data_IF_149892458339
#
_entry.id   IF_149892458339
#
_cell.length_a   1.000
_cell.length_b   1.000
_cell.length_c   1.000
_cell.angle_alpha   90.00
_cell.angle_beta   90.00
_cell.angle_gamma   90.00
#
_symmetry.space_group_name_H-M   'P 1'
#
loop_
_entity.id
_entity.type
_entity.pdbx_description
1 polymer ?
#
# COMPACT_ATOMS: atom_id res chain seq x y z
N UNK A 1 13.97 -18.94 -17.38
CA UNK A 1 13.66 -18.21 -16.05
C UNK A 1 11.68 -18.40 -16.45
N UNK A 2 11.66 -19.79 -15.94
CA UNK A 2 9.75 -19.36 -16.15
C UNK A 2 9.64 -19.01 -14.52
N UNK A 3 8.38 -17.75 -14.51
CA UNK A 3 7.94 -17.20 -13.45
C UNK A 3 6.41 -17.77 -13.49
N UNK A 4 6.74 -18.21 -11.90
CA UNK A 4 5.49 -18.83 -11.45
C UNK A 4 4.42 -17.36 -11.04
N UNK A 5 2.89 -18.09 -11.33
CA UNK A 5 2.36 -16.60 -10.95
C UNK A 5 1.32 -16.89 -10.05
N UNK A 6 1.79 -16.36 -8.89
CA UNK A 6 0.51 -16.89 -7.43
C UNK A 6 -0.57 -15.39 -7.83
N UNK A 7 -1.64 -16.19 -7.89
CA UNK A 7 -2.99 -14.98 -7.92
C UNK A 7 -3.64 -15.00 -5.99
N UNK A 8 -3.83 -14.02 -6.41
CA UNK A 8 -4.79 -13.60 -5.01
C UNK A 8 -5.85 -13.72 -4.82
N UNK A 9 -6.78 -14.35 -3.94
CA UNK A 9 -7.93 -14.74 -4.01
C UNK A 9 -8.56 -13.77 -4.27
N UNK A 10 -10.17 -13.81 -5.27
CA UNK A 10 -10.90 -13.36 -6.24
C UNK A 10 -11.48 -12.27 -4.68
N UNK A 11 -11.78 -11.03 -4.91
CA UNK A 11 -12.24 -9.94 -4.34
C UNK A 11 -11.61 -9.72 -3.39
N UNK A 12 -10.42 -10.20 -3.02
CA UNK A 12 -9.75 -9.78 -1.43
C UNK A 12 -8.32 -8.97 -1.40
N UNK A 13 -8.77 -7.51 -2.14
CA UNK A 13 -7.22 -6.47 -2.10
C UNK A 13 -6.82 -6.64 -1.23
N UNK A 14 -7.12 -7.29 0.03
CA UNK A 14 -5.93 -7.02 1.03
C UNK A 14 -5.14 -8.21 0.82
N UNK A 15 -5.07 -9.04 -0.02
CA UNK A 15 -3.89 -10.40 -0.13
C UNK A 15 -2.94 -9.26 -1.01
N UNK A 16 -3.10 -8.10 -1.79
CA UNK A 16 -1.95 -7.78 -2.65
C UNK A 16 -1.76 -6.35 -1.81
N UNK A 17 -2.39 -6.60 -0.39
CA UNK A 17 -2.49 -5.05 0.49
C UNK A 17 -1.33 -4.22 0.97
N UNK A 18 -0.07 -5.04 1.08
CA UNK A 18 1.34 -4.51 0.78
C UNK A 18 1.60 -3.81 -0.34
N UNK A 19 1.28 -3.94 -1.98
CA UNK A 19 1.35 -3.31 -2.73
C UNK A 19 0.17 -2.07 -2.51
N UNK A 20 -0.90 -2.52 -2.38
CA UNK A 20 -1.90 -1.16 -2.25
C UNK A 20 -1.71 -0.44 -1.31
N UNK A 21 -0.89 -1.06 -0.33
CA UNK A 21 -0.40 0.37 0.93
C UNK A 21 0.92 1.19 0.60
N UNK A 22 1.27 0.48 -0.57
CA UNK A 22 2.44 1.41 -1.17
C UNK A 22 2.32 2.37 -2.32
N UNK A 23 1.51 2.00 -3.21
CA UNK A 23 0.56 2.96 -3.85
C UNK A 23 -0.07 3.98 -3.30
N UNK A 24 -1.18 3.84 -2.34
CA UNK A 24 -1.74 4.65 -1.46
C UNK A 24 -1.18 5.17 -0.65
N UNK A 25 0.47 4.87 -0.26
CA UNK A 25 1.29 5.99 0.38
C UNK A 25 1.80 7.10 -0.58
N UNK A 26 2.11 6.28 -1.99
CA UNK A 26 2.71 6.84 -3.17
C UNK A 26 1.59 8.08 -3.50
N UNK A 27 0.65 7.83 -3.81
CA UNK A 27 -0.35 8.44 -4.35
C UNK A 27 -0.74 9.66 -3.30
N UNK A 28 -0.75 9.74 -2.11
CA UNK A 28 -0.69 10.61 -0.74
C UNK A 28 0.41 11.39 -0.90
N UNK A 29 1.52 10.92 -1.34
CA UNK A 29 2.55 11.94 -1.78
C UNK A 29 2.69 12.80 -2.87
N UNK A 30 2.55 12.20 -3.82
CA UNK A 30 1.87 12.85 -5.23
C UNK A 30 0.52 14.02 -5.02
N UNK A 31 -0.20 13.89 -4.63
CA UNK A 31 -1.53 14.82 -3.84
C UNK A 31 -0.69 15.60 -3.30
N UNK A 32 0.19 15.56 -2.21
CA UNK A 32 0.48 16.85 -1.08
C UNK A 32 1.54 17.39 -1.77
N UNK A 33 2.26 16.74 -3.08
CA UNK A 33 3.25 17.55 -3.58
C UNK A 33 2.24 18.40 -4.92
N UNK A 34 1.27 17.96 -5.37
CA UNK A 34 0.76 18.75 -5.88
C UNK A 34 0.38 20.23 -5.69
N UNK A 35 -0.28 20.17 -4.64
CA UNK A 35 -1.08 21.07 -3.52
C UNK A 35 -0.12 21.96 -3.17
N UNK A 36 1.64 21.74 -2.91
CA UNK A 36 2.37 22.55 -2.09
C UNK A 36 3.18 23.26 -3.51
N UNK A 37 3.92 22.66 -4.50
CA UNK A 37 4.19 22.82 -5.74
C UNK A 37 3.41 22.99 -6.91
N UNK A 38 2.08 23.47 -6.81
CA UNK A 38 1.15 23.22 -8.06
C UNK A 38 1.17 22.45 -8.87
N UNK A 39 1.17 22.82 -10.31
CA UNK A 39 1.02 22.01 -11.62
C UNK A 39 2.27 21.58 -11.80
N UNK A 40 2.36 20.49 -12.30
CA UNK A 40 3.90 19.90 -12.59
C UNK A 40 4.39 18.59 -11.80
N UNK A 41 3.16 17.71 -10.98
CA UNK A 41 3.79 16.46 -10.31
C UNK A 41 4.77 15.36 -11.45
N UNK A 42 4.90 15.95 -12.10
CA UNK A 42 5.88 14.56 -12.90
C UNK A 42 7.43 15.27 -12.95
N UNK A 43 7.53 16.90 -12.80
CA UNK A 43 8.82 17.18 -12.43
C UNK A 43 9.13 16.61 -11.21
N UNK A 44 8.33 16.15 -9.96
CA UNK A 44 8.63 16.21 -8.58
C UNK A 44 8.19 14.22 -8.36
N UNK A 45 7.99 13.57 -9.51
CA UNK A 45 8.03 12.42 -9.53
C UNK A 45 9.43 11.81 -8.75
N UNK A 46 10.96 12.08 -9.56
CA UNK A 46 12.22 11.72 -9.29
C UNK A 46 12.38 11.72 -8.01
N UNK A 47 11.93 13.05 -7.34
CA UNK A 47 12.36 13.45 -5.81
C UNK A 47 11.20 12.29 -4.75
N UNK A 48 9.78 12.41 -5.23
CA UNK A 48 9.29 11.26 -4.60
C UNK A 48 9.53 9.86 -4.42
N UNK A 49 9.67 9.69 -5.55
CA UNK A 49 10.50 8.14 -5.68
C UNK A 49 11.81 7.58 -5.27
N UNK A 50 12.55 9.12 -5.11
CA UNK A 50 13.68 9.12 -4.37
C UNK A 50 13.68 8.85 -2.76
N UNK A 51 12.71 9.57 -2.49
CA UNK A 51 12.46 9.71 -0.89
C UNK A 51 12.05 8.74 -0.23
N UNK A 52 10.69 7.94 -0.99
CA UNK A 52 9.86 7.08 -1.27
C UNK A 52 11.38 5.60 -0.96
N UNK A 53 12.08 5.42 -1.66
CA UNK A 53 12.98 4.35 -1.60
C UNK A 53 14.14 4.82 -0.59
N UNK A 54 14.38 5.72 0.07
CA UNK A 54 15.79 5.91 0.87
C UNK A 54 15.31 6.36 2.13
N UNK A 55 13.42 6.24 2.76
CA UNK A 55 13.17 6.57 3.75
C UNK A 55 13.16 4.91 4.23
N UNK A 56 13.23 5.63 5.78
CA UNK A 56 12.94 4.15 6.20
C UNK A 56 11.49 3.07 6.41
N UNK A 57 11.80 2.30 5.82
CA UNK A 57 10.56 1.47 6.17
C UNK A 57 10.47 0.43 7.57
N UNK A 58 9.54 1.02 8.62
CA UNK A 58 9.71 0.27 10.20
C UNK A 58 9.17 -2.08 9.53
N UNK A 59 8.28 -1.88 8.64
CA UNK A 59 8.56 -3.66 7.90
C UNK A 59 9.68 -4.35 7.53
N UNK A 60 10.23 -3.80 6.88
CA UNK A 60 11.88 -3.93 6.25
C UNK A 60 13.15 -3.39 7.24
N UNK A 61 12.92 -2.99 8.19
CA UNK A 61 14.01 -2.15 9.20
C UNK A 61 14.89 -1.56 8.76
N UNK A 62 14.71 -1.31 7.16
CA UNK A 62 15.57 -0.45 6.33
C UNK A 62 15.00 0.58 5.47
N UNK A 63 15.64 1.21 4.63
CA UNK A 63 15.16 1.86 4.02
C UNK A 63 15.22 0.53 2.31
N UNK A 64 14.63 0.86 1.39
CA UNK A 64 14.04 -0.29 0.52
C UNK A 64 15.44 -0.02 -0.82
N UNK A 65 15.90 0.58 -0.77
CA UNK A 65 17.09 0.81 -1.57
C UNK A 65 18.12 0.36 -0.58
N UNK A 66 18.42 0.46 0.27
CA UNK A 66 19.00 -0.15 1.32
C UNK A 66 18.90 -1.86 1.43
N UNK A 67 17.72 -2.15 1.00
CA UNK A 67 17.31 -3.63 1.53
C UNK A 67 17.51 -4.63 0.04
N UNK A 68 17.78 -3.61 -0.88
CA UNK A 68 17.74 -3.92 -2.65
C UNK A 68 19.52 -3.88 -2.65
N UNK A 69 20.22 -3.21 -2.36
CA UNK A 69 21.33 -3.32 -2.75
C UNK A 69 22.18 -3.15 -2.23
N UNK A 70 22.10 -3.36 -0.48
CA UNK A 70 22.76 -3.58 0.72
C UNK A 70 23.83 -2.10 1.18
N UNK A 71 23.21 -1.24 0.50
CA UNK A 71 24.31 0.08 0.77
C UNK A 71 23.09 1.37 1.01
N UNK A 72 23.41 1.99 1.93
CA UNK A 72 22.74 3.26 2.13
C UNK A 72 23.18 4.24 0.84
N UNK A 73 22.11 5.26 0.13
CA UNK A 73 22.25 5.82 -0.82
C UNK A 73 23.17 6.91 -1.21
N UNK A 74 23.91 6.90 -1.80
CA UNK A 74 24.82 8.14 -1.67
C UNK A 74 24.31 9.66 -2.67
N UNK A 75 24.07 10.30 -2.05
CA UNK A 75 23.39 11.38 -2.87
C UNK A 75 23.46 13.05 -2.07
N UNK A 76 24.01 14.32 -2.98
CA UNK A 76 23.77 15.15 -2.16
C UNK A 76 22.90 15.73 -1.38
N UNK A 77 21.74 15.11 -1.41
CA UNK A 77 20.53 15.43 -0.67
C UNK A 77 20.60 14.75 1.03
N UNK A 78 21.02 13.77 0.62
CA UNK A 78 21.52 12.69 1.58
C UNK A 78 22.88 12.50 2.28
N UNK A 79 23.78 12.99 2.42
CA UNK A 79 24.96 13.27 2.92
C UNK A 79 24.91 13.16 4.59
N UNK A 80 25.04 11.88 4.97
CA UNK A 80 24.95 12.60 6.37
C UNK A 80 26.25 12.55 6.77
N UNK A 81 27.02 11.98 6.13
CA UNK A 81 28.92 12.21 6.38
C UNK A 81 29.55 12.10 5.35
N UNK A 82 30.59 12.57 5.43
CA UNK A 82 31.72 12.63 4.47
C UNK A 82 31.76 14.15 3.52
N UNK A 83 32.65 14.96 3.47
CA UNK A 83 32.73 16.15 2.85
C UNK A 83 32.60 16.74 1.22
N UNK A 84 32.21 16.23 0.38
CA UNK A 84 32.18 16.67 -1.04
C UNK A 84 31.10 17.24 -1.92
N UNK A 85 29.90 18.10 -0.51
CA UNK A 85 28.81 19.28 -1.15
C UNK A 85 29.11 20.06 -2.49
N UNK A 86 30.50 20.12 -2.92
CA UNK A 86 30.89 21.28 -3.73
C UNK A 86 30.34 20.90 -5.48
N UNK A 87 30.14 19.65 -6.06
CA UNK A 87 29.51 19.27 -7.40
C UNK A 87 28.13 20.18 -7.87
N UNK A 88 27.22 20.62 -7.06
CA UNK A 88 26.11 21.30 -7.42
C UNK A 88 25.91 22.56 -6.86
N UNK A 89 25.52 23.83 -7.53
CA UNK A 89 25.68 25.50 -6.96
C UNK A 89 24.58 24.89 -5.75
N UNK A 90 25.16 25.62 -4.44
CA UNK A 90 24.73 26.01 -3.42
C UNK A 90 22.82 26.46 -3.55
N UNK A 91 22.60 27.20 -4.36
CA UNK A 91 21.64 27.81 -4.56
C UNK A 91 20.55 26.24 -4.18
N UNK A 92 20.12 25.99 -6.10
CA UNK A 92 19.90 24.95 -5.96
C UNK A 92 19.83 23.19 -4.86
N UNK A 93 20.97 23.37 -4.52
CA UNK A 93 21.36 22.51 -3.10
C UNK A 93 20.07 22.67 -1.76
N UNK A 94 20.25 24.14 -1.65
CA UNK A 94 18.68 24.82 -0.54
C UNK A 94 17.64 24.61 -1.45
N UNK A 95 17.85 24.93 -1.84
CA UNK A 95 16.05 24.72 -2.78
C UNK A 95 15.22 23.24 -2.58
N UNK A 96 16.44 22.39 -2.96
CA UNK A 96 16.19 20.98 -3.02
C UNK A 96 16.01 20.47 -1.62
N UNK A 97 16.91 20.62 -0.71
CA UNK A 97 17.04 20.53 0.59
C UNK A 97 15.73 20.69 1.02
N UNK A 98 15.02 21.79 0.94
CA UNK A 98 13.78 22.65 1.93
C UNK A 98 12.54 22.09 1.52
N UNK A 99 12.49 21.39 -0.60
CA UNK A 99 11.81 20.88 -0.68
C UNK A 99 11.34 19.06 -0.05
N UNK A 100 12.78 18.91 -0.12
CA UNK A 100 13.32 17.76 0.85
C UNK A 100 12.52 17.41 1.83
N UNK A 101 12.44 18.19 2.77
CA UNK A 101 12.02 18.04 4.43
C UNK A 101 10.46 18.34 4.25
N UNK A 102 10.23 19.48 3.49
CA UNK A 102 8.73 19.42 3.43
C UNK A 102 7.93 17.67 2.94
N UNK A 103 8.37 17.32 1.14
CA UNK A 103 8.03 16.11 1.20
C UNK A 103 7.91 14.75 2.90
N UNK A 104 8.98 15.05 3.23
CA UNK A 104 9.28 14.07 4.17
C UNK A 104 8.49 14.07 5.40
N UNK A 105 7.93 15.68 5.85
CA UNK A 105 7.00 15.66 6.71
C UNK A 105 5.99 15.17 6.68
N UNK A 106 5.43 15.67 4.87
CA UNK A 106 4.27 15.05 4.28
C UNK A 106 4.01 13.42 4.06
N UNK A 107 5.35 12.96 3.70
CA UNK A 107 4.73 11.30 3.81
C UNK A 107 4.75 10.95 5.46
N UNK A 108 5.55 11.34 6.12
CA UNK A 108 5.41 10.77 7.66
C UNK A 108 3.83 11.48 8.08
N UNK A 109 3.69 12.12 7.80
CA UNK A 109 1.80 12.66 8.03
C UNK A 109 0.63 12.64 7.60
N UNK A 110 0.87 11.83 5.91
CA UNK A 110 0.41 10.80 5.35
C UNK A 110 -0.20 8.92 6.09
N UNK A 111 1.25 8.48 6.39
CA UNK A 111 1.96 7.51 7.05
C UNK A 111 0.59 7.50 8.86
N UNK A 112 1.19 8.61 9.27
CA UNK A 112 0.32 8.55 10.46
C UNK A 112 -1.32 8.74 10.71
N UNK A 113 -1.54 9.45 9.54
CA UNK A 113 -3.01 9.44 9.21
C UNK A 113 -3.78 7.92 8.85
N UNK A 114 -3.01 7.25 8.22
CA UNK A 114 -3.68 5.81 7.73
C UNK A 114 -3.68 4.67 9.09
N UNK A 115 -2.37 5.14 9.94
CA UNK A 115 -2.52 4.15 10.54
C UNK A 115 -3.34 4.15 12.22
N UNK A 116 -4.06 5.65 12.35
CA UNK A 116 -4.98 5.94 12.88
C UNK A 116 -6.27 5.35 12.50
N UNK A 117 -6.71 6.13 11.16
CA UNK A 117 -7.86 4.91 10.63
C UNK A 117 -8.04 4.09 11.02
N UNK A 118 -6.99 3.27 10.39
CA UNK A 118 -6.98 1.44 10.47
C UNK A 118 -6.80 1.32 11.91
N UNK A 119 -6.35 1.39 12.84
CA UNK A 119 -6.06 1.15 14.11
C UNK A 119 -7.49 1.56 14.94
N UNK A 120 -8.50 2.42 14.27
CA UNK A 120 -9.54 3.05 15.37
C UNK A 120 -10.68 1.77 14.90
N UNK A 121 -10.44 1.87 13.59
CA UNK A 121 -11.53 0.94 13.14
C UNK A 121 -11.75 -1.00 12.99
N UNK A 122 -10.35 -1.48 13.43
CA UNK A 122 -9.87 -2.51 13.07
C UNK A 122 -10.53 -3.45 14.58
N UNK A 123 -11.45 -3.98 14.25
CA UNK A 123 -12.06 -5.15 15.02
C UNK A 123 -11.84 -6.77 14.97
N UNK A 124 -10.68 -7.66 15.31
CA UNK A 124 -10.66 -8.18 15.29
C UNK A 124 -11.74 -9.62 15.07
N UNK A 125 -12.59 -9.87 13.86
CA UNK A 125 -13.57 -10.55 13.91
C UNK A 125 -12.75 -12.21 13.74
N UNK A 126 -12.56 -13.22 14.66
CA UNK A 126 -12.40 -14.42 14.64
C UNK A 126 -13.51 -15.27 14.30
N UNK A 127 -13.55 -16.52 13.14
CA UNK A 127 -14.34 -17.29 12.92
C UNK A 127 -13.91 -18.63 13.69
N UNK A 128 -14.73 -19.58 13.98
CA UNK A 128 -13.88 -20.99 14.60
C UNK A 128 -14.54 -21.80 13.67
N UNK A 129 -14.35 -23.18 13.49
CA UNK A 129 -14.60 -24.53 12.51
C UNK A 129 -15.56 -24.45 12.84
N UNK A 130 -17.03 -24.77 11.48
CA UNK A 130 -18.47 -24.87 12.25
C UNK A 130 -18.98 -23.42 12.30
N UNK A 131 -18.50 -22.05 12.46
CA UNK A 131 -19.57 -21.04 12.60
C UNK A 131 -19.73 -21.12 11.10
N UNK A 132 -21.19 -20.76 10.75
CA UNK A 132 -21.85 -20.02 9.54
C UNK A 132 -21.37 -18.37 8.99
N UNK A 133 -20.84 -18.23 8.36
CA UNK A 133 -20.76 -17.04 7.61
C UNK A 133 -21.24 -16.64 6.41
N UNK A 134 -21.76 -15.31 6.23
CA UNK A 134 -22.16 -14.59 5.29
C UNK A 134 -21.10 -14.01 4.08
N UNK A 135 -20.99 -14.50 3.06
CA UNK A 135 -20.28 -13.93 1.89
C UNK A 135 -19.79 -12.73 1.19
N UNK A 136 -19.74 -11.81 1.49
CA UNK A 136 -19.61 -10.68 0.63
C UNK A 136 -19.56 -10.97 -0.81
N UNK A 137 -20.48 -10.33 -1.42
CA UNK A 137 -20.17 -10.34 -3.20
C UNK A 137 -20.31 -8.48 -3.56
N UNK A 138 -19.15 -8.36 -4.63
CA UNK A 138 -19.23 -7.18 -5.53
C UNK A 138 -20.26 -7.01 -6.17
N UNK A 139 -21.17 -5.89 -6.04
CA UNK A 139 -22.47 -6.24 -7.46
C UNK A 139 -21.63 -5.77 -8.77
N UNK A 140 -20.73 -5.24 -9.01
CA UNK A 140 -20.02 -4.59 -9.89
C UNK A 140 -19.54 -5.44 -11.58
N UNK A 141 -18.90 -6.58 -10.90
CA UNK A 141 -18.25 -7.46 -11.77
C UNK A 141 -19.06 -9.14 -11.57
N UNK A 142 -19.61 -9.35 -13.10
CA UNK A 142 -20.29 -10.28 -13.86
C UNK A 142 -19.67 -11.57 -12.44
N UNK A 143 -20.50 -11.69 -11.50
CA UNK A 143 -20.34 -13.55 -10.86
C UNK A 143 -21.53 -14.37 -11.24
N UNK A 144 -21.35 -14.69 -12.52
CA UNK A 144 -22.80 -15.25 -13.51
C UNK A 144 -23.22 -16.27 -11.89
N UNK A 145 -22.42 -16.32 -11.01
CA UNK A 145 -22.40 -17.94 -10.43
C UNK A 145 -24.36 -17.70 -9.27
N UNK A 146 -24.81 -17.17 -9.10
CA UNK A 146 -25.63 -16.16 -8.36
C UNK A 146 -26.72 -15.98 -9.64
N UNK A 147 -26.86 -15.92 -10.37
CA UNK A 147 -28.10 -15.68 -11.52
C UNK A 147 -28.30 -14.00 -11.94
N UNK A 148 -28.99 -13.71 -12.96
CA UNK A 148 -29.15 -12.57 -13.98
C UNK A 148 -29.11 -11.54 -12.62
N UNK A 149 -27.92 -10.28 -13.66
CA UNK A 149 -27.84 -8.81 -12.97
C UNK A 149 -29.21 -8.49 -13.12
N UNK A 150 -29.73 -8.38 -11.67
CA UNK A 150 -30.82 -7.13 -11.53
C UNK A 150 -29.81 -6.24 -10.61
N UNK A 151 -30.29 -4.75 -10.35
CA UNK A 151 -30.46 -3.43 -10.08
C UNK A 151 -30.22 -3.60 -8.28
N UNK A 152 -30.75 -4.65 -7.97
CA UNK A 152 -30.64 -4.74 -6.41
C UNK A 152 -30.61 -6.01 -6.27
N UNK A 153 -28.88 -6.47 -6.76
CA UNK A 153 -28.20 -7.71 -6.46
C UNK A 153 -27.94 -7.68 -4.41
N UNK A 154 -28.64 -8.66 -3.92
CA UNK A 154 -28.03 -8.58 -2.65
C UNK A 154 -26.44 -8.41 -2.24
N UNK A 155 -25.89 -7.77 -1.38
CA UNK A 155 -24.16 -7.83 -1.05
C UNK A 155 -24.19 -8.84 0.03
N UNK A 156 -24.61 -10.02 -0.07
CA UNK A 156 -24.56 -11.00 0.76
C UNK A 156 -25.05 -11.89 0.45
N UNK A 157 -24.09 -13.33 0.31
CA UNK A 157 -24.68 -14.44 -0.34
C UNK A 157 -25.00 -15.19 1.16
N UNK A 158 -26.43 -15.84 1.06
CA UNK A 158 -26.30 -17.47 1.76
C UNK A 158 -24.93 -17.95 2.84
N UNK A 159 -25.14 -18.24 4.18
CA UNK A 159 -24.46 -18.60 5.35
C UNK A 159 -24.21 -20.08 5.11
N UNK A 160 -22.31 -19.72 4.86
CA UNK A 160 -21.52 -20.68 4.13
C UNK A 160 -21.12 -21.45 5.57
N UNK A 161 -20.51 -22.82 5.66
CA UNK A 161 -20.12 -23.38 6.98
C UNK A 161 -18.29 -23.16 6.61
N UNK A 162 -17.69 -22.83 7.82
CA UNK A 162 -16.55 -22.71 7.65
C UNK A 162 -15.70 -23.82 7.95
N UNK A 163 -15.37 -24.96 7.11
CA UNK A 163 -14.65 -26.34 7.26
C UNK A 163 -12.80 -25.79 7.82
N UNK A 164 -12.20 -25.35 7.97
CA UNK A 164 -10.54 -24.50 8.50
C UNK A 164 -10.51 -23.48 8.32
N UNK A 165 -9.33 -23.12 9.24
CA UNK A 165 -8.61 -21.88 9.15
C UNK A 165 -7.46 -22.31 8.30
N UNK A 166 -7.60 -21.37 7.21
CA UNK A 166 -5.96 -21.24 5.83
C UNK A 166 -4.95 -20.60 7.01
N UNK A 167 -5.34 -19.35 6.95
CA UNK A 167 -4.30 -18.44 7.59
C UNK A 167 -5.25 -17.69 8.59
N UNK A 168 -4.49 -16.49 9.24
CA UNK A 168 -5.00 -15.54 10.62
C UNK A 168 -6.50 -15.22 10.20
N UNK A 169 -6.46 -14.37 8.96
CA UNK A 169 -7.56 -14.06 8.30
C UNK A 169 -8.18 -14.57 7.44
N UNK A 170 -7.92 -15.80 7.33
CA UNK A 170 -8.11 -16.81 5.80
C UNK A 170 -9.10 -17.98 6.01
N UNK A 171 -10.25 -18.41 5.72
CA UNK A 171 -11.21 -19.17 5.99
C UNK A 171 -11.34 -20.39 4.36
N UNK A 172 -11.68 -21.46 4.88
CA UNK A 172 -12.05 -22.62 3.90
C UNK A 172 -13.64 -22.41 3.87
N UNK A 173 -14.71 -21.83 2.61
CA UNK A 173 -15.96 -22.58 3.24
C UNK A 173 -16.34 -23.40 2.02
N UNK A 174 -17.31 -24.07 2.72
CA UNK A 174 -18.17 -24.99 2.16
C UNK A 174 -19.35 -24.80 0.74
N UNK A 175 -18.62 -24.71 -0.22
CA UNK A 175 -19.28 -24.82 -1.72
C UNK A 175 -19.92 -25.76 -1.81
N UNK A 176 -21.45 -25.90 -2.01
CA UNK A 176 -22.05 -26.69 -2.65
C UNK A 176 -22.02 -26.74 -4.24
N UNK A 177 -20.95 -27.07 -5.15
CA UNK A 177 -21.00 -26.92 -6.11
C UNK A 177 -22.32 -27.30 -6.64
N UNK A 178 -23.81 -26.26 -7.41
CA UNK A 178 -24.52 -26.77 -8.26
C UNK A 178 -24.74 -26.24 -9.43
#
# INVERSE_FOLDING_TARGET
>A
MCTQLDMSMTYHPQTDGQSERTIQTLEDMLRACEIDFGNGWERHLPLVEFLFNNSYHASIKAAPFEALYGQKCRSPVCWAEVGDAQLTGPELVHETTEKFVQIKQRIQAARDLQKSYTDVRHKPLEFQVGDRVMLKVSPWKEVVRFGKRRELNPRYIRPFKVLSKVGTVAYRLEYLNS
#
